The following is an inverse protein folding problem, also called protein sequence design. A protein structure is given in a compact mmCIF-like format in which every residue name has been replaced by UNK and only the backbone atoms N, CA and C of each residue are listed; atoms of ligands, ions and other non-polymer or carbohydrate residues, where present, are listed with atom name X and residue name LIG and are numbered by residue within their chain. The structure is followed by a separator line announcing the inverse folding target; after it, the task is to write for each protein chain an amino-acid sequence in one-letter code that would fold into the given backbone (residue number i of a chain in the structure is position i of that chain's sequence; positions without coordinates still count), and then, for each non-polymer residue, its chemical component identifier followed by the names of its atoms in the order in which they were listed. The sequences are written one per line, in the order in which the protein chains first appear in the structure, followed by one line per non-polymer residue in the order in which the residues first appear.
data_IF_111105456783
#
_entry.id   IF_111105456783
#
_cell.length_a   1.000
_cell.length_b   1.000
_cell.length_c   1.000
_cell.angle_alpha   90.00
_cell.angle_beta   90.00
_cell.angle_gamma   90.00
#
_symmetry.space_group_name_H-M   'P 1'
#
loop_
_entity.id
_entity.type
_entity.pdbx_description
1 polymer ?
#
# COMPACT_ATOMS: atom_id res chain seq x y z
N UNK A 1 3.06 -24.99 5.83
CA UNK A 1 3.60 -25.24 4.39
C UNK A 1 2.48 -24.72 3.42
N UNK A 2 2.69 -23.85 2.59
CA UNK A 2 1.35 -23.30 1.90
C UNK A 2 1.29 -24.28 0.92
N UNK A 3 0.09 -24.65 0.49
CA UNK A 3 -0.45 -25.04 -0.83
C UNK A 3 -1.00 -24.58 -1.65
N UNK A 4 -0.49 -24.62 -2.93
CA UNK A 4 -1.17 -23.64 -3.85
C UNK A 4 -2.64 -23.47 -3.92
N UNK A 5 -3.20 -23.99 -3.82
CA UNK A 5 -4.81 -23.84 -3.58
C UNK A 5 -5.29 -22.93 -2.30
N UNK A 6 -4.49 -23.14 -1.39
CA UNK A 6 -4.86 -22.49 -0.19
C UNK A 6 -4.02 -21.19 -0.23
N UNK A 7 -2.98 -20.43 -1.44
CA UNK A 7 -2.74 -19.50 -1.12
C UNK A 7 -3.59 -18.55 -1.98
N UNK A 8 -4.18 -18.85 -3.17
CA UNK A 8 -5.10 -18.75 -4.05
C UNK A 8 -6.34 -18.18 -3.64
N UNK A 9 -6.73 -19.03 -2.13
CA UNK A 9 -7.86 -18.40 -1.56
C UNK A 9 -7.76 -17.32 -0.60
N UNK A 10 -6.36 -17.20 -0.06
CA UNK A 10 -5.74 -16.45 0.56
C UNK A 10 -5.68 -14.98 0.17
N UNK A 11 -5.24 -15.20 -1.41
CA UNK A 11 -5.12 -13.69 -1.85
C UNK A 11 -6.40 -13.43 -2.82
N UNK A 12 -7.67 -14.32 -2.61
CA UNK A 12 -8.82 -13.83 -3.20
C UNK A 12 -8.94 -14.35 -4.58
N UNK A 13 -7.88 -15.24 -5.53
CA UNK A 13 -7.43 -15.56 -6.51
C UNK A 13 -7.86 -16.97 -7.08
N UNK A 14 -9.06 -17.52 -6.01
CA UNK A 14 -9.41 -19.22 -6.37
C UNK A 14 -10.25 -19.13 -7.93
N UNK A 15 -10.96 -18.19 -7.94
CA UNK A 15 -11.97 -18.54 -9.06
C UNK A 15 -10.76 -17.89 -10.19
N UNK A 16 -9.74 -17.71 -10.28
CA UNK A 16 -8.84 -17.39 -11.60
C UNK A 16 -7.76 -17.77 -11.77
N UNK A 17 -8.31 -19.30 -10.59
CA UNK A 17 -7.00 -20.12 -10.84
C UNK A 17 -6.36 -20.99 -12.23
N UNK A 18 -7.41 -20.98 -13.72
CA UNK A 18 -7.27 -21.33 -14.85
C UNK A 18 -7.15 -20.48 -15.09
N UNK A 19 -6.90 -19.02 -15.33
CA UNK A 19 -6.77 -17.65 -15.96
C UNK A 19 -5.64 -17.13 -15.92
N UNK A 20 -5.07 -17.04 -17.53
CA UNK A 20 -3.42 -16.66 -17.38
C UNK A 20 -3.58 -15.65 -16.58
N UNK A 21 -2.31 -15.19 -15.94
CA UNK A 21 -1.82 -13.67 -15.50
C UNK A 21 -1.90 -12.64 -16.00
N UNK A 22 -1.76 -12.99 -17.39
CA UNK A 22 -1.88 -11.60 -18.26
C UNK A 22 -3.85 -10.93 -18.42
N UNK A 23 -4.15 -11.93 -18.11
CA UNK A 23 -5.50 -11.23 -17.84
C UNK A 23 -6.15 -10.70 -16.88
N UNK A 24 -5.67 -11.07 -15.79
CA UNK A 24 -5.62 -10.19 -14.61
C UNK A 24 -5.46 -8.50 -14.24
N UNK A 25 -6.97 -8.15 -13.57
CA UNK A 25 -6.53 -6.77 -13.31
C UNK A 25 -5.33 -6.45 -12.88
N UNK A 26 -5.34 -5.23 -12.68
CA UNK A 26 -3.72 -4.60 -11.46
C UNK A 26 -4.05 -4.61 -10.35
N UNK A 27 -4.57 -4.86 -10.11
CA UNK A 27 -5.01 -5.11 -8.31
C UNK A 27 -4.64 -6.62 -8.85
N UNK A 28 -5.42 -7.54 -8.93
CA UNK A 28 -5.46 -8.85 -8.94
C UNK A 28 -3.65 -9.24 -9.16
N UNK A 29 -3.07 -8.59 -10.16
CA UNK A 29 -1.52 -9.09 -10.24
C UNK A 29 -0.78 -8.73 -9.21
N UNK A 30 -1.17 -7.37 -8.50
CA UNK A 30 -0.69 -7.34 -7.35
C UNK A 30 -0.81 -7.89 -6.25
N UNK A 31 -2.01 -8.63 -5.93
CA UNK A 31 -2.38 -9.47 -4.52
C UNK A 31 -1.68 -10.92 -5.21
N UNK A 32 -1.39 -11.10 -6.55
CA UNK A 32 -1.08 -12.50 -6.77
C UNK A 32 0.97 -12.62 -6.46
N UNK A 33 1.27 -11.39 -6.79
CA UNK A 33 2.92 -10.88 -6.25
C UNK A 33 3.16 -11.16 -5.10
N UNK A 34 1.79 -10.24 -4.17
CA UNK A 34 2.31 -10.83 -2.52
C UNK A 34 1.66 -11.96 -2.59
N UNK A 35 1.05 -12.94 -3.04
CA UNK A 35 0.90 -14.61 -2.69
C UNK A 35 2.17 -15.02 -3.52
N UNK A 36 3.02 -14.75 -4.20
CA UNK A 36 3.87 -15.43 -4.89
C UNK A 36 5.01 -15.52 -3.75
N UNK A 37 5.92 -13.94 -2.97
CA UNK A 37 6.17 -13.75 -1.60
C UNK A 37 5.70 -14.54 -0.54
N UNK A 38 4.84 -14.81 -0.38
CA UNK A 38 4.32 -15.75 0.88
C UNK A 38 4.76 -17.00 0.50
N UNK A 39 4.57 -17.57 -0.55
CA UNK A 39 4.78 -18.95 -0.48
C UNK A 39 6.16 -19.50 -0.52
N UNK A 40 7.50 -18.00 -0.80
CA UNK A 40 8.44 -18.71 -0.39
C UNK A 40 8.93 -18.59 1.23
N UNK A 41 7.62 -18.41 2.20
CA UNK A 41 7.50 -18.55 3.39
C UNK A 41 8.86 -17.85 4.00
N UNK A 42 8.67 -16.52 3.97
CA UNK A 42 9.94 -15.29 4.20
C UNK A 42 9.45 -15.24 6.17
N UNK A 43 10.63 -14.74 6.55
CA UNK A 43 10.62 -13.85 8.16
C UNK A 43 10.52 -12.52 7.82
N UNK A 44 10.62 -11.96 6.87
CA UNK A 44 10.16 -10.58 6.47
C UNK A 44 9.57 -10.68 5.01
N UNK A 45 8.21 -10.18 5.03
CA UNK A 45 7.86 -9.42 3.55
C UNK A 45 8.36 -7.99 3.66
N UNK A 46 9.58 -7.83 2.45
CA UNK A 46 8.92 -5.92 1.98
C UNK A 46 8.22 -5.79 0.61
N UNK A 47 7.28 -4.96 0.82
CA UNK A 47 6.29 -4.47 -0.29
C UNK A 47 6.27 -3.38 -0.35
N UNK A 48 6.97 -2.60 -1.50
CA UNK A 48 7.25 -1.37 -2.44
C UNK A 48 6.24 -0.97 -3.06
N UNK A 49 5.36 0.27 -2.77
CA UNK A 49 4.65 0.92 -3.02
C UNK A 49 3.33 -0.03 -3.75
N UNK A 50 2.39 -0.61 -2.84
CA UNK A 50 1.71 -2.04 -3.45
C UNK A 50 0.65 -1.26 -4.23
N UNK A 51 0.09 -0.42 -3.66
CA UNK A 51 -0.91 0.38 -4.21
C UNK A 51 -0.95 1.38 -5.42
N UNK A 52 0.31 1.40 -5.98
CA UNK A 52 0.34 2.30 -6.86
C UNK A 52 -0.63 2.24 -8.26
N UNK A 53 -1.02 2.81 -8.81
CA UNK A 53 -2.07 2.84 -10.16
C UNK A 53 -3.27 1.94 -9.70
N UNK A 54 -3.76 2.42 -8.15
CA UNK A 54 -4.97 0.95 -8.04
C UNK A 54 -6.19 1.89 -7.88
N UNK A 55 -7.24 1.63 -8.46
CA UNK A 55 -8.87 1.72 -7.65
C UNK A 55 -8.58 1.91 -6.30
N UNK A 56 -9.71 2.96 -6.15
CA UNK A 56 -9.94 2.38 -4.05
C UNK A 56 -10.44 1.07 -4.21
N UNK A 57 -11.12 0.65 -4.50
CA UNK A 57 -11.80 -0.89 -4.22
C UNK A 57 -10.40 -1.30 -4.61
N UNK A 58 -9.37 -1.26 -5.34
CA UNK A 58 -8.67 -2.60 -5.27
C UNK A 58 -7.38 -2.21 -4.14
N UNK A 59 -7.30 -0.92 -3.98
CA UNK A 59 -6.19 -0.52 -3.07
C UNK A 59 -7.23 -1.33 -1.43
N UNK A 60 -8.20 -0.96 -1.37
CA UNK A 60 -8.97 -1.52 0.18
C UNK A 60 -8.95 -3.21 0.09
N UNK A 61 -8.94 -3.85 -1.02
CA UNK A 61 -8.97 -5.21 -0.97
C UNK A 61 -6.99 -5.61 -0.91
N UNK A 62 -6.24 -4.91 -1.16
CA UNK A 62 -4.83 -4.99 -0.82
C UNK A 62 -4.49 -4.82 -0.07
N UNK A 63 -4.92 -3.71 1.11
CA UNK A 63 -4.51 -3.27 2.54
C UNK A 63 -5.33 -4.40 3.48
N UNK A 64 -6.49 -5.64 3.07
CA UNK A 64 -7.65 -6.57 3.72
C UNK A 64 -6.45 -7.41 3.48
N UNK A 65 -5.75 -7.80 2.76
CA UNK A 65 -4.61 -8.63 2.33
C UNK A 65 -3.78 -8.61 3.04
N UNK A 66 -3.01 -7.20 3.23
CA UNK A 66 -1.75 -7.51 3.74
C UNK A 66 -2.17 -7.39 5.64
N UNK A 67 -3.21 -7.02 6.11
CA UNK A 67 -3.96 -7.37 7.20
C UNK A 67 -4.08 -8.68 7.74
N UNK A 68 -4.14 -9.37 7.30
CA UNK A 68 -4.88 -10.43 7.01
C UNK A 68 -3.32 -11.18 7.00
N UNK A 69 -2.19 -11.10 6.12
CA UNK A 69 -0.74 -11.78 6.34
C UNK A 69 0.01 -11.40 7.76
N UNK A 70 -0.33 -10.02 8.17
CA UNK A 70 -0.34 -9.74 9.58
C UNK A 70 0.13 -10.27 10.26
N UNK A 71 -1.20 -11.18 10.58
CA UNK A 71 -1.43 -12.08 11.74
C UNK A 71 0.14 -13.03 11.82
N UNK A 72 0.15 -13.50 10.37
CA UNK A 72 1.41 -14.83 10.72
C UNK A 72 2.55 -14.47 10.31
N UNK A 73 2.68 -12.85 9.37
CA UNK A 73 3.61 -12.80 8.95
C UNK A 73 4.52 -11.14 9.79
N UNK A 74 5.47 -10.83 9.95
CA UNK A 74 6.07 -9.70 9.50
C UNK A 74 6.31 -9.02 8.36
N UNK A 75 5.61 -7.63 8.61
CA UNK A 75 5.25 -7.36 6.92
C UNK A 75 6.21 -5.65 7.21
N UNK A 76 6.87 -5.19 5.98
CA UNK A 76 7.29 -3.87 5.78
C UNK A 76 6.41 -3.37 4.42
N UNK A 77 5.94 -2.35 4.72
CA UNK A 77 5.45 -1.75 3.40
C UNK A 77 6.00 -0.20 3.36
N UNK A 78 6.32 -0.30 2.26
CA UNK A 78 6.94 1.72 1.69
C UNK A 78 6.03 1.74 0.95
N UNK A 79 5.10 3.29 1.49
CA UNK A 79 4.29 3.93 0.94
C UNK A 79 4.09 5.34 0.96
N UNK A 80 3.60 6.10 0.27
CA UNK A 80 3.23 7.54 0.13
C UNK A 80 1.25 8.01 0.68
N UNK A 81 1.09 6.97 0.07
CA UNK A 81 -0.30 7.17 0.19
C UNK A 81 -0.87 6.86 1.92
N UNK A 82 -1.39 8.35 2.43
CA UNK A 82 -1.57 8.20 3.72
C UNK A 82 -2.68 7.82 3.94
N UNK A 83 -3.98 7.32 3.16
CA UNK A 83 -5.42 6.84 3.52
C UNK A 83 -4.81 5.09 3.71
N UNK A 84 -3.74 4.46 2.85
CA UNK A 84 -4.25 3.46 2.69
C UNK A 84 -2.76 3.00 3.74
N UNK A 85 -1.88 3.93 4.40
CA UNK A 85 -0.89 3.59 5.56
C UNK A 85 -1.97 3.52 6.57
N UNK A 86 -2.97 4.63 6.61
CA UNK A 86 -3.82 4.58 7.89
C UNK A 86 -4.45 3.48 8.04
N UNK A 87 -5.11 2.10 6.94
CA UNK A 87 -5.62 1.23 7.00
C UNK A 87 -5.20 0.27 7.49
N UNK A 88 -3.79 0.36 7.50
CA UNK A 88 -2.50 -1.06 7.33
C UNK A 88 -2.08 -0.95 8.46
N UNK A 89 -1.39 0.66 8.98
CA UNK A 89 -0.31 0.29 9.72
C UNK A 89 -0.58 0.02 11.31
N UNK A 90 0.63 -0.22 11.95
CA UNK A 90 0.84 -0.19 13.49
C UNK A 90 1.37 0.78 13.85
N UNK A 91 2.82 0.61 12.82
CA UNK A 91 4.15 1.39 13.03
C UNK A 91 4.42 2.17 11.65
N UNK A 92 4.61 3.27 11.74
CA UNK A 92 4.95 4.55 10.66
C UNK A 92 6.41 5.03 11.48
N UNK A 93 7.20 4.63 10.50
CA UNK A 93 8.48 5.37 10.31
C UNK A 93 8.40 6.29 9.23
N UNK A 94 8.80 7.92 9.65
CA UNK A 94 8.58 8.60 8.15
C UNK A 94 10.01 8.98 7.59
N UNK A 95 10.78 8.90 6.79
CA UNK A 95 11.96 9.42 5.91
C UNK A 95 11.91 10.38 5.22
N UNK A 96 12.84 11.13 5.50
CA UNK A 96 13.13 12.48 4.63
C UNK A 96 14.38 12.43 4.62
N UNK A 97 15.04 12.77 3.03
CA UNK A 97 16.47 13.34 3.34
C UNK A 97 17.21 12.38 3.47
N UNK A 98 17.00 11.16 3.58
CA UNK A 98 18.13 10.32 3.90
C UNK A 98 17.58 9.25 5.64
N UNK A 99 17.33 10.17 6.27
CA UNK A 99 16.98 10.39 7.72
C UNK A 99 15.71 10.09 8.51
N UNK A 100 15.37 9.50 9.32
CA UNK A 100 14.35 9.54 9.88
C UNK A 100 13.93 10.45 10.93
N UNK A 101 12.50 11.01 9.93
CA UNK A 101 11.66 12.34 10.30
C UNK A 101 11.84 12.02 11.54
N UNK A 102 10.63 11.14 12.11
CA UNK A 102 9.89 10.42 13.02
C UNK A 102 9.18 8.83 12.95
N UNK A 103 8.73 8.64 13.82
CA UNK A 103 8.34 7.12 14.55
C UNK A 103 7.29 7.10 15.68
N UNK A 104 6.25 6.82 15.52
CA UNK A 104 4.82 6.71 15.72
C UNK A 104 4.05 5.82 15.18
N UNK A 105 2.66 5.78 16.14
CA UNK A 105 1.64 5.33 15.32
C UNK A 105 0.98 6.56 14.22
N UNK A 106 -0.01 6.14 13.80
CA UNK A 106 -0.33 6.78 12.45
C UNK A 106 -0.57 8.28 13.35
N UNK A 107 -1.33 8.02 14.38
CA UNK A 107 -2.15 9.36 14.42
C UNK A 107 -1.21 10.23 15.28
N UNK A 108 0.63 9.72 15.82
CA UNK A 108 1.10 10.81 15.96
C UNK A 108 1.92 11.05 15.02
N UNK A 109 2.16 10.52 13.97
CA UNK A 109 3.09 10.88 12.92
C UNK A 109 2.30 12.10 11.86
N UNK A 110 0.93 11.50 11.84
CA UNK A 110 0.15 12.50 11.00
C UNK A 110 -0.09 13.75 11.95
N UNK A 111 0.25 13.92 13.34
CA UNK A 111 0.10 15.57 13.83
C UNK A 111 0.78 15.85 13.81
N UNK A 112 2.28 15.10 13.72
CA UNK A 112 3.95 16.07 14.02
C UNK A 112 4.01 17.21 12.50
N UNK A 113 4.23 18.11 13.60
CA UNK A 113 4.48 19.48 12.45
C UNK A 113 5.60 19.39 11.40
N UNK A 114 6.60 18.62 11.79
CA UNK A 114 7.82 18.29 10.74
C UNK A 114 7.24 17.51 9.62
N UNK A 115 5.86 16.52 9.43
CA UNK A 115 5.27 15.50 8.47
C UNK A 115 4.73 16.54 7.96
N UNK A 116 4.01 17.36 8.55
CA UNK A 116 2.48 17.96 8.00
C UNK A 116 3.51 18.96 7.39
N UNK A 117 4.26 19.64 7.57
CA UNK A 117 5.19 20.57 6.78
C UNK A 117 5.78 20.18 5.64
N UNK A 118 6.16 18.92 5.47
CA UNK A 118 7.25 18.42 4.31
C UNK A 118 6.35 17.57 3.35
N UNK A 119 4.84 16.52 3.50
CA UNK A 119 4.60 15.78 3.53
C UNK A 119 3.13 16.18 2.94
N UNK A 120 1.87 16.90 4.22
CA UNK A 120 1.00 17.55 3.33
C UNK A 120 1.08 18.57 3.02
N UNK A 121 2.13 19.84 3.64
CA UNK A 121 1.93 21.21 2.76
C UNK A 121 2.27 20.85 0.78
N UNK A 122 3.03 19.77 0.90
CA UNK A 122 3.13 19.52 -0.53
C UNK A 122 1.75 19.45 -1.20
N UNK A 123 1.30 18.23 -1.02
CA UNK A 123 -0.43 18.07 -1.39
C UNK A 123 -1.09 19.37 -1.51
N UNK A 124 -1.12 19.97 -0.79
CA UNK A 124 -1.54 21.40 -1.43
C UNK A 124 -1.18 22.40 -2.10
N UNK A 125 -0.13 22.73 -2.35
CA UNK A 125 0.31 22.67 -3.02
C UNK A 125 -0.16 22.80 -4.41
N UNK A 126 0.21 21.31 -4.41
CA UNK A 126 -0.10 20.61 -6.20
C UNK A 126 -1.59 20.59 -6.45
N UNK A 127 -2.34 20.42 -5.17
CA UNK A 127 -3.92 20.95 -5.85
C UNK A 127 -4.16 21.93 -6.04
N UNK A 128 -4.07 23.25 -5.44
CA UNK A 128 -3.97 24.54 -6.06
C UNK A 128 -3.41 24.79 -7.19
N UNK A 129 -2.21 24.40 -8.16
CA UNK A 129 -1.79 24.51 -9.13
C UNK A 129 -2.51 23.65 -10.16
N UNK A 130 -3.43 22.71 -9.42
CA UNK A 130 -3.93 22.12 -10.91
C UNK A 130 -5.64 22.88 -11.06
N UNK A 131 -6.15 23.21 -9.92
CA UNK A 131 -7.07 23.92 -9.77
C UNK A 131 -6.91 25.55 -10.86
N UNK A 132 -5.61 25.96 -10.74
CA UNK A 132 -5.38 27.15 -11.61
C UNK A 132 -5.11 26.80 -13.16
N UNK A 133 -4.97 25.76 -13.13
CA UNK A 133 -4.76 25.30 -14.68
C UNK A 133 -6.00 25.48 -15.69
N UNK A 134 -7.26 25.00 -14.54
CA UNK A 134 -8.41 24.70 -15.29
C UNK A 134 -9.16 26.02 -15.08
N UNK A 135 -8.98 26.84 -14.90
CA UNK A 135 -9.94 28.01 -15.01
C UNK A 135 -9.50 29.23 -15.75
N UNK A 136 -8.14 29.18 -16.59
CA UNK A 136 -8.00 29.60 -17.79
C UNK A 136 -8.05 29.17 -19.02
N UNK A 137 -9.05 28.44 -18.81
CA UNK A 137 -9.61 27.73 -20.51
C UNK A 137 -10.94 28.09 -20.43
N UNK A 138 -11.49 29.12 -20.47
CA UNK A 138 -12.79 29.89 -20.90
C UNK A 138 -12.45 31.17 -21.64
#
# INVERSE_FOLDING_TARGET
RHTVAGLLETIGLAANADIPATKLSHGEKQRLEIGMLVAQSPDLLLVDEPVAGLTDEETENVGNLLLALAQSHSIMVIEHDMEFVRQIARKVTVLHQGSVLCEGDFDEVKNNPRVIEVYLGQEVEHNSSSELQNSSSH
#
